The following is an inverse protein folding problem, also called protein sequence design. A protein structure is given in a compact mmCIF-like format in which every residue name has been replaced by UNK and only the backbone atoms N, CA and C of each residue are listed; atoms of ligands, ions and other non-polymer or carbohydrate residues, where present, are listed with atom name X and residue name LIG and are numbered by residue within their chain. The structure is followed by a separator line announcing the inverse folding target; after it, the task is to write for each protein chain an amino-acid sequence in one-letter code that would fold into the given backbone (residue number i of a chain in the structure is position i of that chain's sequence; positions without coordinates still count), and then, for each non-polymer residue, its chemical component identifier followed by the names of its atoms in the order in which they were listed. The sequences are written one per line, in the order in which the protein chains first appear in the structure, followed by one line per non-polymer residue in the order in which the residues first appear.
data_IF_237212074280
#
_entry.id   IF_237212074280
#
_cell.length_a   1.000
_cell.length_b   1.000
_cell.length_c   1.000
_cell.angle_alpha   90.00
_cell.angle_beta   90.00
_cell.angle_gamma   90.00
#
_symmetry.space_group_name_H-M   'P 1'
#
loop_
_entity.id
_entity.type
_entity.pdbx_description
1 polymer ?
#
# COMPACT_ATOMS: atom_id res chain seq x y z
N UNK A 1 7.45 -23.92 -31.02
CA UNK A 1 5.72 -24.09 -31.06
C UNK A 1 4.84 -23.11 -30.02
N UNK A 2 5.49 -23.08 -28.92
CA UNK A 2 4.58 -22.12 -27.62
C UNK A 2 4.76 -20.81 -28.42
N UNK A 3 5.96 -19.73 -28.85
CA UNK A 3 5.98 -18.86 -29.60
C UNK A 3 4.25 -17.81 -29.91
N UNK A 4 4.15 -18.85 -31.33
CA UNK A 4 2.77 -18.21 -31.26
C UNK A 4 1.47 -18.18 -30.50
N UNK A 5 1.57 -19.23 -29.43
CA UNK A 5 0.39 -19.38 -28.66
C UNK A 5 0.78 -18.29 -27.41
N UNK A 6 2.29 -17.98 -26.88
CA UNK A 6 2.12 -16.53 -26.41
C UNK A 6 2.22 -15.49 -26.87
N UNK A 7 2.30 -15.24 -28.55
CA UNK A 7 2.10 -14.20 -28.98
C UNK A 7 0.08 -13.72 -28.86
N UNK A 8 -0.44 -14.84 -28.94
CA UNK A 8 -1.99 -14.54 -28.70
C UNK A 8 -2.28 -14.17 -27.67
N UNK A 9 -1.94 -15.37 -26.38
CA UNK A 9 -2.25 -14.96 -25.08
C UNK A 9 -1.92 -13.56 -24.16
N UNK A 10 -0.53 -12.89 -24.76
CA UNK A 10 -0.26 -11.35 -24.55
C UNK A 10 -0.67 -10.48 -25.10
N UNK A 11 -1.80 -10.49 -26.28
CA UNK A 11 -2.40 -9.64 -26.92
C UNK A 11 -3.51 -9.75 -26.44
N UNK A 12 -4.30 -11.16 -26.34
CA UNK A 12 -5.60 -11.02 -26.08
C UNK A 12 -6.23 -11.53 -24.88
N UNK A 13 -5.06 -11.46 -23.91
CA UNK A 13 -5.64 -11.87 -22.28
C UNK A 13 -5.66 -13.37 -21.72
N UNK A 14 -6.15 -14.35 -22.74
CA UNK A 14 -6.69 -15.49 -22.70
C UNK A 14 -6.77 -16.54 -24.02
N UNK A 15 -6.02 -17.89 -23.45
CA UNK A 15 -6.41 -18.51 -24.61
C UNK A 15 -7.13 -20.14 -24.01
N UNK A 16 -8.13 -20.22 -24.90
CA UNK A 16 -8.73 -21.66 -24.56
C UNK A 16 -7.67 -23.22 -25.04
N UNK A 17 -7.77 -23.92 -24.46
CA UNK A 17 -7.20 -25.18 -24.80
C UNK A 17 -7.92 -26.48 -24.38
N UNK A 18 -8.74 -26.60 -25.40
CA UNK A 18 -9.65 -27.53 -26.11
C UNK A 18 -8.89 -29.27 -25.07
N UNK A 19 -10.44 -29.80 -24.02
CA UNK A 19 -9.75 -31.07 -23.48
C UNK A 19 -8.60 -30.06 -21.96
N UNK A 20 -8.40 -29.09 -21.56
CA UNK A 20 -7.51 -28.60 -20.29
C UNK A 20 -8.30 -27.92 -19.87
N UNK A 21 -8.58 -26.61 -20.43
CA UNK A 21 -9.26 -25.53 -19.71
C UNK A 21 -8.50 -23.68 -20.62
N UNK A 22 -8.78 -23.10 -19.97
CA UNK A 22 -8.45 -21.63 -20.65
C UNK A 22 -7.44 -21.04 -19.11
N UNK A 23 -6.26 -20.55 -20.22
CA UNK A 23 -5.20 -19.87 -19.51
C UNK A 23 -5.92 -18.43 -19.89
N UNK A 24 -5.75 -17.45 -18.72
CA UNK A 24 -6.05 -15.99 -18.21
C UNK A 24 -4.96 -15.37 -18.47
N UNK A 25 -4.28 -13.98 -18.61
CA UNK A 25 -3.69 -13.32 -18.02
C UNK A 25 -4.06 -11.90 -17.64
N UNK A 26 -4.23 -12.04 -15.86
CA UNK A 26 -4.73 -11.14 -15.17
C UNK A 26 -4.02 -9.73 -14.98
N UNK A 27 -4.58 -8.70 -14.90
CA UNK A 27 -3.86 -7.70 -14.67
C UNK A 27 -4.31 -7.15 -13.06
N UNK A 28 -3.15 -6.90 -12.16
CA UNK A 28 -3.39 -6.69 -11.09
C UNK A 28 -2.81 -5.57 -10.69
N UNK A 29 -4.06 -4.51 -10.30
CA UNK A 29 -3.73 -2.97 -9.88
C UNK A 29 -2.74 -2.48 -9.23
N UNK A 30 -1.87 -1.35 -9.42
CA UNK A 30 -1.83 -0.92 -8.71
C UNK A 30 -2.10 -0.89 -7.29
N UNK A 31 -0.34 -0.96 -6.21
CA UNK A 31 -1.01 -0.90 -4.45
C UNK A 31 -0.70 -0.15 -4.06
N UNK A 32 -1.01 0.80 -2.92
CA UNK A 32 -0.21 1.49 -1.91
C UNK A 32 0.72 0.49 -1.10
N UNK A 33 2.01 0.79 -0.18
CA UNK A 33 3.00 -0.09 0.03
C UNK A 33 2.76 1.30 1.08
N UNK A 34 2.10 1.44 2.24
CA UNK A 34 1.87 2.16 3.49
C UNK A 34 3.32 1.71 4.50
N UNK A 35 4.03 1.01 4.23
CA UNK A 35 4.90 0.61 5.31
C UNK A 35 6.23 1.24 4.65
N UNK A 36 6.68 0.79 3.25
CA UNK A 36 7.51 1.54 3.08
C UNK A 36 7.36 3.07 2.25
N UNK A 37 5.77 3.30 1.94
CA UNK A 37 5.70 4.58 1.29
C UNK A 37 6.05 4.85 -0.05
N UNK A 38 5.61 3.45 -0.42
CA UNK A 38 5.83 3.19 -2.16
C UNK A 38 4.36 2.54 -2.53
N UNK A 39 4.26 3.18 -4.03
CA UNK A 39 3.22 2.58 -4.91
C UNK A 39 4.54 1.07 -5.68
N UNK A 40 3.35 0.12 -5.51
CA UNK A 40 3.82 -1.05 -6.18
C UNK A 40 3.06 -0.88 -7.49
N UNK A 41 3.73 -1.18 -8.36
CA UNK A 41 3.23 -0.97 -10.19
C UNK A 41 2.25 -1.99 -10.18
N UNK A 42 1.36 -2.17 -11.40
CA UNK A 42 0.46 -3.21 -11.35
C UNK A 42 1.55 -3.82 -11.94
N UNK A 43 0.56 -5.41 -11.38
CA UNK A 43 1.44 -6.88 -12.29
C UNK A 43 0.66 -7.74 -13.03
N UNK A 44 1.09 -8.53 -13.34
CA UNK A 44 0.27 -9.53 -14.63
C UNK A 44 0.38 -11.01 -13.82
N UNK A 45 -0.16 -11.88 -13.47
CA UNK A 45 -0.33 -13.26 -13.41
C UNK A 45 -0.94 -14.02 -14.82
N UNK A 46 -0.52 -14.90 -14.57
CA UNK A 46 -1.24 -16.20 -15.16
C UNK A 46 -2.32 -16.89 -14.28
N UNK A 47 -3.74 -17.32 -14.67
CA UNK A 47 -4.50 -17.63 -14.31
C UNK A 47 -5.22 -19.14 -14.94
N UNK A 48 -5.26 -20.33 -14.70
CA UNK A 48 -5.93 -21.25 -15.08
C UNK A 48 -7.17 -21.95 -14.27
N UNK A 49 -7.85 -21.66 -15.98
CA UNK A 49 -9.75 -22.24 -15.32
C UNK A 49 -9.93 -23.33 -16.36
N UNK A 50 -10.20 -24.73 -15.46
CA UNK A 50 -11.22 -25.59 -16.04
C UNK A 50 -12.30 -25.65 -16.82
N UNK A 51 -12.50 -23.91 -17.17
CA UNK A 51 -14.29 -24.44 -17.43
C UNK A 51 -14.17 -23.53 -18.79
N UNK A 52 -14.55 -23.82 -19.50
CA UNK A 52 -14.54 -23.25 -20.73
C UNK A 52 -13.11 -23.73 -21.60
N UNK A 53 -13.16 -24.10 -23.08
CA UNK A 53 -11.73 -24.70 -23.37
C UNK A 53 -12.25 -25.01 -24.99
N UNK A 54 -13.33 -23.83 -25.43
CA UNK A 54 -13.59 -24.23 -26.96
C UNK A 54 -12.86 -22.48 -27.46
N UNK A 55 -11.74 -22.51 -28.19
CA UNK A 55 -11.18 -21.60 -28.81
C UNK A 55 -12.46 -21.05 -29.93
N UNK A 56 -12.14 -19.96 -30.14
CA UNK A 56 -12.70 -19.02 -30.81
C UNK A 56 -12.31 -18.82 -32.38
N UNK A 57 -13.45 -18.17 -33.20
CA UNK A 57 -12.91 -18.46 -34.51
C UNK A 57 -11.75 -17.12 -34.82
N UNK A 58 -11.45 -15.89 -34.09
CA UNK A 58 -10.42 -15.05 -34.17
C UNK A 58 -9.50 -15.44 -33.65
N UNK A 59 -8.82 -16.67 -32.84
CA UNK A 59 -8.11 -17.37 -32.75
C UNK A 59 -7.59 -18.49 -33.66
N UNK A 60 -8.47 -19.21 -34.30
CA UNK A 60 -7.84 -19.84 -35.81
C UNK A 60 -7.48 -18.94 -36.72
N UNK A 61 -8.06 -17.87 -36.83
CA UNK A 61 -7.75 -16.41 -37.83
C UNK A 61 -6.40 -16.09 -37.61
N UNK A 62 -6.16 -15.77 -36.47
CA UNK A 62 -4.73 -15.27 -35.62
C UNK A 62 -3.41 -16.24 -36.23
N UNK A 63 -3.99 -17.64 -36.04
CA UNK A 63 -2.85 -18.64 -35.72
C UNK A 63 -2.20 -18.48 -37.56
N UNK A 64 -3.71 -19.00 -38.20
CA UNK A 64 -3.37 -18.79 -39.77
C UNK A 64 -2.64 -17.73 -40.35
N UNK A 65 -2.89 -16.61 -40.27
CA UNK A 65 -2.15 -15.61 -40.32
C UNK A 65 -0.98 -15.16 -39.59
N UNK A 66 -0.82 -15.59 -38.53
CA UNK A 66 0.84 -15.26 -37.89
C UNK A 66 1.71 -16.81 -38.92
N UNK A 67 1.32 -18.07 -39.25
CA UNK A 67 1.75 -19.23 -39.81
C UNK A 67 1.98 -19.00 -41.07
N UNK A 68 0.94 -18.35 -42.01
CA UNK A 68 0.91 -18.26 -43.26
C UNK A 68 0.74 -19.92 -43.79
N UNK A 69 -1.07 -19.90 -42.68
CA UNK A 69 -1.15 -21.33 -43.11
C UNK A 69 -2.99 -21.41 -43.81
N UNK A 70 -3.50 -22.06 -43.67
CA UNK A 70 -5.09 -22.31 -44.24
C UNK A 70 -5.84 -22.45 -42.77
N UNK A 71 -6.96 -21.77 -42.46
CA UNK A 71 -7.88 -21.62 -41.34
C UNK A 71 -7.71 -23.13 -41.06
N UNK A 72 -8.27 -24.37 -41.74
CA UNK A 72 -8.53 -25.50 -41.45
C UNK A 72 -7.59 -26.12 -41.04
N UNK A 73 -6.42 -25.56 -41.45
CA UNK A 73 -4.66 -26.50 -41.50
C UNK A 73 -4.54 -25.86 -39.57
N UNK A 74 -5.04 -24.49 -39.47
CA UNK A 74 -4.72 -23.97 -38.32
C UNK A 74 -5.52 -24.88 -37.01
N UNK A 75 -6.89 -25.06 -37.64
CA UNK A 75 -7.83 -26.11 -36.58
C UNK A 75 -7.09 -27.12 -36.26
N UNK A 76 -6.56 -27.79 -37.35
CA UNK A 76 -5.96 -29.08 -37.16
C UNK A 76 -4.88 -29.04 -36.51
N UNK A 77 -3.92 -28.22 -36.70
CA UNK A 77 -2.57 -27.95 -35.83
C UNK A 77 -2.74 -27.75 -34.38
N UNK A 78 -3.36 -26.90 -34.43
CA UNK A 78 -4.16 -26.95 -32.54
C UNK A 78 -4.75 -27.69 -31.57
N UNK A 79 -5.21 -28.32 -32.67
CA UNK A 79 -6.44 -29.61 -31.95
C UNK A 79 -5.49 -30.41 -31.46
N UNK A 80 -4.06 -30.47 -32.66
CA UNK A 80 -3.16 -31.86 -32.70
C UNK A 80 -2.50 -31.54 -30.90
N UNK A 81 -1.87 -30.31 -30.67
CA UNK A 81 -1.21 -29.83 -30.21
C UNK A 81 -2.08 -29.41 -28.76
N UNK A 82 -3.01 -29.61 -28.27
CA UNK A 82 -3.92 -29.79 -27.38
C UNK A 82 -4.04 -31.27 -26.85
N UNK A 83 -4.11 -31.94 -27.63
CA UNK A 83 -4.42 -33.47 -27.59
C UNK A 83 -3.16 -34.14 -26.73
N UNK A 84 -1.76 -33.53 -27.60
CA UNK A 84 -0.75 -34.04 -27.31
C UNK A 84 -0.15 -33.43 -25.95
N UNK A 85 -0.65 -32.15 -25.62
CA UNK A 85 -0.44 -31.49 -24.40
C UNK A 85 -0.77 -32.07 -23.31
N UNK A 86 -2.41 -32.18 -23.16
CA UNK A 86 -3.11 -33.45 -22.59
C UNK A 86 -2.68 -34.90 -22.08
N UNK A 87 -1.94 -35.51 -23.51
CA UNK A 87 -1.28 -36.48 -23.23
C UNK A 87 0.28 -36.24 -22.35
N UNK A 88 0.91 -35.55 -22.69
CA UNK A 88 1.91 -35.35 -21.78
C UNK A 88 2.01 -35.13 -20.57
N UNK A 89 0.94 -34.39 -20.56
CA UNK A 89 0.31 -34.06 -18.54
C UNK A 89 -0.04 -35.30 -17.98
N UNK A 90 -0.70 -36.23 -18.76
CA UNK A 90 -0.87 -37.60 -18.37
C UNK A 90 0.15 -38.59 -18.08
N UNK A 91 0.93 -38.34 -18.88
CA UNK A 91 2.32 -39.44 -18.73
C UNK A 91 3.53 -38.99 -18.20
N UNK A 92 3.83 -37.70 -18.24
CA UNK A 92 5.06 -36.78 -17.96
C UNK A 92 4.62 -35.93 -16.44
N UNK A 93 3.52 -36.07 -15.98
CA UNK A 93 2.74 -35.80 -14.44
C UNK A 93 2.97 -34.01 -14.84
N UNK A 94 3.91 -33.67 -15.52
CA UNK A 94 4.16 -32.32 -16.31
C UNK A 94 4.72 -31.91 -17.11
N UNK A 95 3.88 -30.82 -17.74
CA UNK A 95 4.82 -29.86 -19.08
C UNK A 95 4.93 -28.48 -18.82
N UNK A 96 6.48 -28.05 -19.25
CA UNK A 96 6.65 -26.86 -18.76
C UNK A 96 6.43 -26.28 -20.41
N UNK A 97 5.52 -24.73 -20.15
CA UNK A 97 5.11 -24.18 -21.44
C UNK A 97 5.82 -22.94 -20.86
N UNK A 98 6.89 -22.73 -21.77
CA UNK A 98 7.96 -21.68 -21.90
C UNK A 98 7.53 -20.25 -21.62
N UNK A 99 7.86 -19.63 -21.03
CA UNK A 99 6.95 -18.62 -20.87
C UNK A 99 5.65 -17.58 -20.15
N UNK A 100 5.13 -19.38 -19.98
CA UNK A 100 3.69 -19.19 -19.29
C UNK A 100 3.85 -19.59 -17.41
N UNK A 101 4.64 -21.13 -17.76
CA UNK A 101 4.27 -21.69 -16.58
C UNK A 101 4.46 -23.44 -16.55
N UNK A 102 4.15 -24.20 -15.40
CA UNK A 102 4.67 -25.35 -15.58
C UNK A 102 3.05 -25.64 -15.53
N UNK A 103 2.53 -26.65 -16.33
CA UNK A 103 0.68 -27.41 -16.17
C UNK A 103 1.25 -28.88 -15.83
N UNK A 104 0.83 -29.08 -14.47
CA UNK A 104 0.93 -30.59 -14.32
C UNK A 104 -0.70 -30.28 -13.26
N UNK A 105 -0.36 -32.22 -12.87
CA UNK A 105 -1.61 -32.56 -12.61
C UNK A 105 -1.57 -32.68 -11.03
N UNK A 106 -2.75 -32.20 -10.33
CA UNK A 106 -2.86 -32.19 -8.88
C UNK A 106 -3.20 -33.60 -8.07
N UNK A 107 -2.96 -34.13 -7.25
CA UNK A 107 -3.44 -35.18 -6.11
C UNK A 107 -4.82 -35.40 -6.48
N UNK A 108 -5.70 -34.73 -6.92
CA UNK A 108 -7.04 -34.98 -7.20
C UNK A 108 -7.61 -35.38 -8.78
N UNK A 109 -6.22 -34.90 -9.50
CA UNK A 109 -6.14 -35.63 -10.95
C UNK A 109 -6.55 -34.42 -11.71
N UNK A 110 -6.68 -33.47 -11.23
CA UNK A 110 -6.88 -32.11 -12.39
C UNK A 110 -5.74 -31.66 -12.42
N UNK A 111 -5.94 -30.65 -13.72
CA UNK A 111 -4.35 -29.92 -13.94
C UNK A 111 -4.36 -28.81 -13.04
N UNK A 112 -3.46 -28.38 -12.62
CA UNK A 112 -3.25 -27.03 -12.02
C UNK A 112 -1.75 -26.44 -13.03
N UNK A 113 -1.97 -25.22 -13.22
CA UNK A 113 -1.03 -24.06 -13.31
C UNK A 113 -0.11 -23.81 -12.44
N UNK A 114 1.28 -23.74 -12.54
CA UNK A 114 1.85 -23.16 -11.66
C UNK A 114 2.73 -21.83 -12.38
N UNK A 115 2.44 -20.83 -12.25
CA UNK A 115 3.12 -20.04 -13.04
C UNK A 115 5.07 -19.69 -13.25
N UNK A 116 5.45 -19.26 -14.05
CA UNK A 116 6.86 -19.26 -13.74
C UNK A 116 7.29 -17.84 -12.67
N UNK A 117 8.28 -17.87 -11.43
CA UNK A 117 8.08 -17.53 -10.21
C UNK A 117 8.30 -16.08 -10.75
N UNK A 118 8.55 -15.17 -11.44
CA UNK A 118 9.22 -13.84 -11.46
C UNK A 118 7.20 -13.55 -12.13
N UNK A 119 6.55 -12.60 -11.12
CA UNK A 119 5.74 -11.63 -11.82
C UNK A 119 6.16 -10.85 -13.06
N UNK A 120 5.31 -10.74 -13.66
CA UNK A 120 6.29 -10.00 -15.25
C UNK A 120 6.18 -8.61 -14.87
N UNK A 121 7.21 -7.77 -13.79
CA UNK A 121 7.43 -6.50 -13.12
C UNK A 121 8.26 -5.89 -13.84
N UNK A 122 7.88 -4.95 -14.98
CA UNK A 122 8.05 -4.74 -16.03
C UNK A 122 8.10 -2.45 -15.47
N UNK A 123 7.99 -2.44 -14.39
CA UNK A 123 8.02 -1.56 -13.71
C UNK A 123 8.52 -1.64 -12.46
N UNK A 124 8.90 -0.20 -11.87
CA UNK A 124 9.61 -0.35 -10.55
C UNK A 124 8.98 0.25 -9.59
N UNK A 125 8.70 -0.01 -7.97
CA UNK A 125 8.11 1.09 -7.18
C UNK A 125 8.16 1.94 -7.51
N UNK A 126 7.63 3.61 -7.01
CA UNK A 126 7.74 4.95 -6.99
C UNK A 126 7.27 4.87 -5.72
N UNK A 127 8.38 6.13 -5.29
CA UNK A 127 7.89 6.49 -3.97
C UNK A 127 6.27 7.45 -3.51
N UNK A 128 5.48 7.26 -2.45
CA UNK A 128 4.22 7.75 -2.20
C UNK A 128 4.36 8.58 -1.38
N UNK A 129 4.64 10.02 -1.71
CA UNK A 129 4.42 11.31 -1.07
C UNK A 129 3.26 11.65 -0.73
N UNK A 130 2.80 11.03 0.56
CA UNK A 130 1.22 12.30 0.78
C UNK A 130 1.42 13.51 0.53
N UNK A 131 0.91 14.17 0.04
CA UNK A 131 0.50 15.92 -0.04
C UNK A 131 -0.34 16.68 1.02
N UNK A 132 0.45 16.65 2.45
CA UNK A 132 -0.10 17.28 3.50
C UNK A 132 -0.60 18.77 3.12
N UNK A 133 -1.29 19.38 2.74
CA UNK A 133 -1.88 20.47 2.85
C UNK A 133 -2.65 21.43 4.06
N UNK A 134 -1.35 21.71 4.68
CA UNK A 134 -1.39 22.67 6.11
C UNK A 134 -2.18 23.65 5.91
N UNK A 135 -2.38 24.39 4.69
CA UNK A 135 -3.14 25.16 4.43
C UNK A 135 -4.82 24.88 3.87
N UNK A 136 -5.06 23.98 3.90
CA UNK A 136 -6.48 23.73 3.68
C UNK A 136 -7.59 24.03 4.28
N UNK A 137 -8.42 24.76 4.07
CA UNK A 137 -9.32 25.65 4.66
C UNK A 137 -10.31 25.28 4.40
N UNK A 138 -10.52 23.87 5.26
CA UNK A 138 -12.07 23.21 5.24
C UNK A 138 -12.90 23.72 5.92
N UNK A 139 -14.24 23.87 4.57
CA UNK A 139 -15.34 24.72 5.58
C UNK A 139 -16.35 23.59 6.15
N UNK A 140 -16.53 23.75 7.74
CA UNK A 140 -16.70 23.04 8.60
C UNK A 140 -17.53 23.79 9.61
N UNK A 141 -18.92 23.01 9.88
CA UNK A 141 -20.44 23.55 10.56
C UNK A 141 -19.84 23.33 12.01
N UNK A 142 -19.71 24.74 12.55
CA UNK A 142 -19.38 24.71 13.47
C UNK A 142 -21.21 25.35 14.66
N UNK A 143 -21.77 24.81 15.62
CA UNK A 143 -23.10 24.88 15.55
C UNK A 143 -23.88 24.88 14.50
N UNK A 144 -24.41 26.04 14.63
CA UNK A 144 -25.47 26.27 12.92
C UNK A 144 -24.72 27.12 11.69
N UNK A 145 -24.11 27.51 11.86
CA UNK A 145 -22.74 27.80 10.81
C UNK A 145 -21.74 27.53 10.05
N UNK A 146 -21.43 26.99 8.74
CA UNK A 146 -20.70 27.18 8.44
C UNK A 146 -19.25 28.19 8.43
N UNK A 147 -17.99 27.54 8.62
CA UNK A 147 -16.77 28.76 9.22
C UNK A 147 -15.62 27.75 9.16
N UNK A 148 -14.77 28.59 8.29
CA UNK A 148 -13.52 28.10 7.48
C UNK A 148 -12.32 27.84 9.05
N UNK A 149 -11.32 26.50 9.07
CA UNK A 149 -10.62 26.35 9.86
C UNK A 149 -9.62 27.13 10.40
N UNK A 150 -9.52 28.40 9.21
CA UNK A 150 -8.13 29.63 9.62
C UNK A 150 -8.82 30.96 10.21
N UNK A 151 -10.41 30.78 10.62
CA UNK A 151 -11.04 31.66 11.33
C UNK A 151 -11.19 30.74 13.02
N UNK A 152 -11.54 29.99 12.45
CA UNK A 152 -11.77 29.24 13.63
C UNK A 152 -10.34 29.11 15.44
N UNK A 153 -9.05 29.48 14.45
CA UNK A 153 -7.64 29.28 14.90
C UNK A 153 -7.61 30.80 14.90
N UNK A 154 -7.76 31.51 14.71
CA UNK A 154 -7.52 33.22 14.76
C UNK A 154 -8.34 33.48 15.85
N UNK A 155 -9.28 33.11 16.26
CA UNK A 155 -10.60 32.89 17.01
C UNK A 155 -9.96 32.34 18.92
N UNK A 156 -9.12 31.26 18.86
CA UNK A 156 -8.45 30.66 19.46
C UNK A 156 -7.48 31.05 19.97
N UNK A 157 -6.33 31.79 19.05
CA UNK A 157 -5.80 32.53 19.49
C UNK A 157 -5.79 33.99 19.93
N UNK A 158 -7.17 34.79 19.91
CA UNK A 158 -7.21 36.17 20.14
C UNK A 158 -8.00 35.95 21.50
N UNK A 159 -8.38 34.71 21.84
CA UNK A 159 -9.45 34.16 23.09
C UNK A 159 -8.33 33.73 24.14
N UNK A 160 -6.49 33.61 23.51
CA UNK A 160 -5.36 33.23 24.31
C UNK A 160 -4.73 34.22 24.32
N UNK A 161 -4.57 35.22 23.58
CA UNK A 161 -3.99 36.40 23.96
C UNK A 161 -4.93 37.63 24.75
N UNK A 162 -6.15 37.86 25.16
CA UNK A 162 -7.48 38.14 26.04
C UNK A 162 -6.69 37.41 27.43
N UNK A 163 -6.87 36.00 27.27
CA UNK A 163 -6.57 35.65 28.42
C UNK A 163 -5.12 36.04 29.23
N UNK A 164 -4.25 36.00 28.70
CA UNK A 164 -2.38 35.92 28.73
C UNK A 164 -2.78 37.69 29.41
N UNK A 165 -3.38 38.73 28.74
CA UNK A 165 -3.56 40.18 28.78
C UNK A 165 -4.46 40.24 30.25
N UNK A 166 -5.35 39.21 30.52
CA UNK A 166 -6.25 39.65 31.84
C UNK A 166 -5.53 38.94 32.68
N UNK A 167 -4.37 38.21 32.95
CA UNK A 167 -3.83 36.91 34.43
C UNK A 167 -2.37 38.40 33.97
N UNK A 168 -2.82 39.21 35.25
CA UNK A 168 -1.74 40.08 35.78
C UNK A 168 -0.88 39.67 36.42
N UNK A 169 -0.18 40.03 37.32
CA UNK A 169 1.36 39.78 37.73
C UNK A 169 1.38 38.51 38.23
N UNK A 170 2.01 37.43 37.57
CA UNK A 170 2.52 35.89 37.78
C UNK A 170 2.51 36.17 39.43
N UNK A 171 1.49 35.07 40.11
CA UNK A 171 1.20 34.91 41.76
C UNK A 171 2.64 34.68 42.16
N UNK A 172 3.97 34.21 41.28
CA UNK A 172 5.58 33.86 41.47
C UNK A 172 6.33 34.82 41.79
N UNK A 173 6.07 36.03 41.11
CA UNK A 173 6.31 37.65 41.59
C UNK A 173 6.15 37.82 42.64
N UNK A 174 4.57 37.89 43.64
CA UNK A 174 4.20 38.06 44.80
C UNK A 174 5.07 37.59 45.88
N UNK A 175 5.08 36.00 45.48
CA UNK A 175 5.90 35.23 46.53
C UNK A 175 7.13 35.55 46.51
N UNK A 176 8.22 35.63 45.72
CA UNK A 176 9.54 36.61 45.72
C UNK A 176 9.31 37.83 46.50
N UNK A 177 8.77 38.51 46.15
CA UNK A 177 8.67 39.85 47.13
C UNK A 177 8.31 39.61 48.40
N UNK A 178 7.37 38.82 48.95
CA UNK A 178 7.56 38.35 50.12
C UNK A 178 8.21 37.87 50.92
N UNK A 179 9.66 36.92 49.84
CA UNK A 179 10.21 36.45 50.64
C UNK A 179 11.85 37.59 50.61
N UNK A 180 11.58 38.27 49.94
CA UNK A 180 12.56 39.21 50.00
C UNK A 180 12.30 40.45 51.07
N UNK A 181 11.18 40.40 51.55
CA UNK A 181 10.56 41.53 52.89
C UNK A 181 10.90 40.60 54.10
N UNK A 182 10.87 39.06 53.93
CA UNK A 182 11.26 38.02 54.93
C UNK A 182 12.38 38.38 55.51
N UNK A 183 13.52 38.03 54.22
CA UNK A 183 14.95 38.11 54.54
C UNK A 183 15.41 39.28 55.36
N UNK A 184 14.67 40.57 54.83
CA UNK A 184 14.65 41.73 55.12
C UNK A 184 14.92 42.18 57.01
N UNK A 185 13.62 41.27 57.10
CA UNK A 185 12.84 41.28 58.80
C UNK A 185 13.84 40.69 59.53
N UNK A 186 13.88 39.76 58.99
CA UNK A 186 15.26 38.34 59.72
C UNK A 186 16.42 39.42 59.67
N UNK A 187 16.92 40.40 59.08
CA UNK A 187 18.29 40.34 58.70
C UNK A 187 17.94 41.35 60.13
N UNK A 188 16.63 42.50 60.06
CA UNK A 188 17.00 43.78 60.54
C UNK A 188 16.56 43.19 62.55
N UNK A 189 15.96 42.23 62.67
CA UNK A 189 15.85 41.40 63.98
C UNK A 189 17.30 40.44 64.58
N UNK A 190 18.08 40.16 63.53
CA UNK A 190 19.61 39.75 63.65
C UNK A 190 20.74 40.70 64.09
N UNK A 191 20.18 42.18 63.56
CA UNK A 191 21.22 42.82 63.39
C UNK A 191 20.57 44.07 65.11
N UNK A 192 19.45 44.16 65.10
CA UNK A 192 18.58 44.35 66.53
C UNK A 192 18.78 43.28 67.86
N UNK A 193 18.67 42.23 67.96
CA UNK A 193 18.47 41.76 69.12
C UNK A 193 20.24 40.85 69.21
N UNK A 194 20.84 40.61 68.66
CA UNK A 194 22.40 39.84 69.13
C UNK A 194 22.11 38.58 68.66
N UNK A 195 22.85 37.90 68.64
CA UNK A 195 23.24 36.23 68.05
C UNK A 195 23.78 35.80 69.92
N UNK A 196 22.46 35.25 70.51
CA UNK A 196 22.23 34.55 71.61
C UNK A 196 22.57 32.94 71.15
N UNK A 197 23.80 32.83 70.85
CA UNK A 197 24.28 30.80 70.47
C UNK A 197 24.64 30.57 71.59
N UNK A 198 23.41 29.88 72.51
CA UNK A 198 23.66 29.34 73.87
C UNK A 198 23.72 27.54 73.18
N UNK A 199 25.04 27.04 72.53
CA UNK A 199 25.45 26.24 73.14
C UNK A 199 26.34 25.39 74.13
N UNK A 200 25.59 24.88 75.19
CA UNK A 200 26.29 24.53 75.76
C UNK A 200 25.75 22.83 75.95
N UNK A 201 26.86 22.28 74.91
CA UNK A 201 27.03 20.43 76.20
C UNK A 201 28.25 20.85 76.82
N UNK A 202 27.74 19.52 78.37
CA UNK A 202 28.80 18.70 78.60
C UNK A 202 28.21 18.02 79.88
N UNK A 203 28.85 16.88 78.94
CA UNK A 203 28.65 15.58 80.12
C UNK A 203 27.60 14.56 80.05
#
# INVERSE_FOLDING_TARGET
MFAVLNAYLFQHRSISIPGLGTIYLETMPAAVDVADRTMLPPMYQFRFDKYFDAPDKEFFAFIANQRHILDFEAIKWYNEFAFDLRNRIKTEDEVNWEGVGVLKKDGSGNVLLEPFSSPLNFMQPTPAVRVLHQDAQHTLLVGDRERTTGEMNEWRQHEEEEEGRRRGLPWWVIALIIAVAGLAFLGWYFYSHGLSTASQNKF
#
